data_IF_821652645974
#
_entry.id   IF_821652645974
#
_cell.length_a   1.000
_cell.length_b   1.000
_cell.length_c   1.000
_cell.angle_alpha   90.00
_cell.angle_beta   90.00
_cell.angle_gamma   90.00
#
_symmetry.space_group_name_H-M   'P 1'
#
loop_
_entity.id
_entity.type
_entity.pdbx_description
1 polymer ?
#
# COMPACT_ATOMS: atom_id res chain seq x y z
N UNK A 1 25.16 -26.74 -46.93
CA UNK A 1 25.83 -25.92 -46.46
C UNK A 1 25.56 -25.28 -44.56
N UNK A 2 25.94 -26.28 -43.68
CA UNK A 2 27.35 -25.97 -43.10
C UNK A 2 27.87 -24.63 -43.12
N UNK A 3 28.25 -24.29 -41.55
CA UNK A 3 29.02 -24.27 -41.53
C UNK A 3 28.35 -23.11 -39.83
N UNK A 4 28.95 -23.81 -38.92
CA UNK A 4 29.74 -23.82 -37.25
C UNK A 4 30.17 -22.29 -36.51
N UNK A 5 29.73 -23.06 -35.53
CA UNK A 5 30.16 -22.69 -33.99
C UNK A 5 30.69 -21.44 -33.97
N UNK A 6 30.70 -20.75 -33.31
CA UNK A 6 32.13 -20.39 -31.78
C UNK A 6 31.37 -19.64 -30.58
N UNK A 7 31.81 -19.91 -29.47
CA UNK A 7 31.60 -19.51 -28.30
C UNK A 7 32.20 -18.69 -27.41
N UNK A 8 31.39 -18.35 -26.06
CA UNK A 8 31.91 -17.61 -24.71
C UNK A 8 33.02 -16.64 -24.69
N UNK A 9 32.77 -15.81 -24.02
CA UNK A 9 33.43 -15.11 -22.89
C UNK A 9 32.66 -14.78 -21.87
N UNK A 10 32.99 -15.76 -20.80
CA UNK A 10 32.37 -15.88 -19.46
C UNK A 10 33.80 -14.50 -18.90
N UNK A 11 33.17 -13.42 -18.56
CA UNK A 11 33.74 -12.40 -17.46
C UNK A 11 33.75 -12.60 -16.40
N UNK A 12 34.62 -13.33 -15.69
CA UNK A 12 34.48 -13.45 -14.17
C UNK A 12 35.07 -12.09 -13.76
N UNK A 13 34.57 -11.48 -13.00
CA UNK A 13 35.11 -10.27 -12.71
C UNK A 13 35.11 -10.42 -10.70
N UNK A 14 35.88 -11.07 -10.16
CA UNK A 14 35.80 -11.64 -8.66
C UNK A 14 36.01 -10.13 -8.25
N UNK A 15 35.56 -9.50 -7.79
CA UNK A 15 35.30 -8.30 -7.05
C UNK A 15 35.43 -8.38 -5.40
N UNK A 16 36.72 -8.86 -4.77
CA UNK A 16 36.58 -8.92 -3.19
C UNK A 16 36.61 -7.48 -2.74
N UNK A 17 35.38 -6.90 -2.24
CA UNK A 17 35.19 -5.72 -1.68
C UNK A 17 35.38 -5.87 -0.30
N UNK A 18 36.05 -5.96 0.30
CA UNK A 18 36.21 -6.00 2.55
C UNK A 18 35.95 -4.76 2.26
N UNK A 19 34.46 -4.71 2.97
CA UNK A 19 33.94 -3.01 3.76
C UNK A 19 33.70 -3.62 5.41
N UNK A 20 34.51 -3.10 6.55
CA UNK A 20 34.13 -3.18 7.45
C UNK A 20 32.36 -3.33 8.41
N UNK A 21 32.78 -4.63 9.08
CA UNK A 21 31.86 -4.79 10.02
C UNK A 21 31.77 -3.42 10.91
N UNK A 22 30.49 -2.76 10.72
CA UNK A 22 30.48 -1.99 11.60
C UNK A 22 28.78 -2.29 12.29
N UNK A 23 29.26 -2.73 13.35
CA UNK A 23 28.39 -3.25 14.33
C UNK A 23 27.51 -2.45 15.12
N UNK A 24 26.42 -1.91 13.94
CA UNK A 24 25.34 -0.87 14.78
C UNK A 24 24.60 -1.83 15.12
N UNK A 25 24.06 -1.32 16.96
CA UNK A 25 23.01 -2.38 17.39
C UNK A 25 21.61 -1.41 16.45
N UNK A 26 20.80 -2.91 15.96
CA UNK A 26 19.81 -2.73 15.81
C UNK A 26 18.96 -2.83 16.92
N UNK A 27 18.41 -1.61 17.23
CA UNK A 27 17.18 -1.66 17.82
C UNK A 27 15.95 -2.28 17.04
N UNK A 28 15.86 -3.92 17.44
CA UNK A 28 14.49 -4.38 17.12
C UNK A 28 13.37 -3.33 18.19
N UNK A 29 12.66 -2.20 17.22
CA UNK A 29 11.10 -2.04 18.26
C UNK A 29 10.22 -3.36 18.26
N UNK A 30 10.25 -3.20 19.57
CA UNK A 30 9.46 -4.10 20.02
C UNK A 30 8.19 -3.34 20.15
N UNK A 31 6.64 -4.18 18.88
CA UNK A 31 6.28 -2.96 19.16
C UNK A 31 5.50 -3.11 20.16
N UNK A 32 5.25 -1.79 21.04
CA UNK A 32 4.62 -1.55 22.20
C UNK A 32 3.24 -2.28 22.49
N UNK A 33 3.63 -2.85 23.33
CA UNK A 33 2.34 -4.03 23.28
C UNK A 33 0.95 -3.58 23.95
N UNK A 34 -0.07 -3.62 23.04
CA UNK A 34 -0.66 -2.99 22.78
C UNK A 34 -1.87 -2.19 24.03
N UNK A 35 -1.96 -1.14 24.50
CA UNK A 35 -2.37 -0.52 25.76
C UNK A 35 -3.55 -1.19 25.91
N UNK A 36 -4.23 -1.58 27.11
CA UNK A 36 -4.79 -2.90 27.94
C UNK A 36 -6.52 -2.43 27.25
N UNK A 37 -7.30 -3.23 26.61
CA UNK A 37 -8.43 -2.56 25.87
C UNK A 37 -9.30 -1.48 27.14
N UNK A 38 -9.19 -2.06 28.18
CA UNK A 38 -9.96 -0.86 28.98
C UNK A 38 -9.24 0.29 29.51
N UNK A 39 -8.11 0.18 29.05
CA UNK A 39 -7.80 1.37 29.57
C UNK A 39 -7.68 2.34 28.56
N UNK A 40 -7.84 1.86 27.23
CA UNK A 40 -7.92 2.88 25.92
C UNK A 40 -9.27 3.17 26.00
N UNK A 41 -10.63 2.36 25.92
CA UNK A 41 -11.79 2.88 26.23
C UNK A 41 -11.95 4.02 26.79
N UNK A 42 -11.29 3.67 28.10
CA UNK A 42 -11.09 4.91 29.49
C UNK A 42 -10.52 6.63 29.11
N UNK A 43 -9.29 5.95 28.51
CA UNK A 43 -8.47 7.13 27.83
C UNK A 43 -9.10 7.80 26.73
N UNK A 44 -10.62 7.34 26.31
CA UNK A 44 -10.72 8.10 24.75
C UNK A 44 -10.35 7.49 23.33
N UNK A 45 -9.96 5.94 23.61
CA UNK A 45 -9.35 5.27 22.45
C UNK A 45 -10.64 4.64 21.77
N UNK A 46 -11.92 4.54 22.42
CA UNK A 46 -13.24 4.08 22.09
C UNK A 46 -13.73 4.52 20.67
N UNK A 47 -13.47 5.33 20.49
CA UNK A 47 -13.47 5.94 18.59
C UNK A 47 -12.61 5.06 17.85
N UNK A 48 -11.62 4.26 18.31
CA UNK A 48 -10.63 3.56 17.70
C UNK A 48 -10.81 1.96 17.32
N UNK A 49 -12.53 1.76 18.28
CA UNK A 49 -12.78 0.62 17.98
C UNK A 49 -14.20 0.40 17.89
N UNK A 50 -14.69 -1.04 17.44
CA UNK A 50 -16.11 -1.21 17.59
C UNK A 50 -16.91 -2.61 18.13
N UNK A 51 -18.31 -2.15 18.52
CA UNK A 51 -18.76 -3.36 18.85
C UNK A 51 -19.14 -4.57 17.96
N UNK A 52 -18.06 -5.73 18.58
CA UNK A 52 -18.35 -6.56 17.19
C UNK A 52 -19.76 -7.72 17.09
N UNK A 53 -20.83 -7.11 17.94
CA UNK A 53 -22.34 -7.27 17.13
C UNK A 53 -22.94 -6.75 16.53
N UNK A 54 -22.46 -5.55 16.76
CA UNK A 54 -23.08 -4.29 15.75
C UNK A 54 -22.32 -3.65 14.13
N UNK A 55 -21.16 -4.23 14.60
CA UNK A 55 -20.01 -3.39 13.56
C UNK A 55 -19.88 -2.44 13.86
N UNK A 56 -20.60 -1.56 14.26
CA UNK A 56 -20.64 0.01 14.55
C UNK A 56 -19.52 0.68 15.51
N UNK A 57 -19.14 1.48 15.34
CA UNK A 57 -18.31 2.27 16.44
C UNK A 57 -19.15 2.48 17.55
N UNK A 58 -18.27 2.51 18.76
CA UNK A 58 -18.94 2.67 20.24
C UNK A 58 -19.40 4.26 19.66
N UNK A 59 -20.91 4.67 20.73
CA UNK A 59 -21.75 5.70 20.30
C UNK A 59 -20.54 6.37 22.01
N UNK A 60 -20.09 5.69 22.87
CA UNK A 60 -19.40 6.72 23.44
C UNK A 60 -18.63 5.40 24.67
N UNK A 61 -17.91 6.20 25.36
CA UNK A 61 -17.13 5.31 26.25
C UNK A 61 -17.29 4.57 27.44
N UNK A 62 -18.67 4.86 27.88
CA UNK A 62 -19.39 4.10 28.49
C UNK A 62 -19.94 2.35 27.80
N UNK A 63 -20.37 2.82 26.69
CA UNK A 63 -20.74 1.48 25.93
C UNK A 63 -19.34 0.87 25.61
N UNK A 64 -18.22 1.10 25.55
CA UNK A 64 -17.00 0.74 25.17
C UNK A 64 -16.62 -0.21 26.49
N UNK A 65 -16.50 0.17 27.39
CA UNK A 65 -16.13 -0.17 28.62
C UNK A 65 -16.95 -0.96 29.70
N UNK A 66 -18.60 -0.48 29.22
CA UNK A 66 -19.12 -1.86 29.35
C UNK A 66 -19.33 -3.43 28.90
N UNK A 67 -18.85 -3.29 27.27
CA UNK A 67 -18.72 -4.16 26.26
C UNK A 67 -17.36 -5.70 26.69
N UNK A 68 -16.53 -4.52 27.35
CA UNK A 68 -15.38 -5.22 28.17
C UNK A 68 -15.49 -5.43 28.86
N UNK A 69 -16.39 -5.38 30.13
CA UNK A 69 -16.74 -5.19 31.51
C UNK A 69 -17.65 -6.83 31.46
N UNK A 70 -18.45 -7.18 30.81
CA UNK A 70 -19.30 -8.61 30.52
C UNK A 70 -18.25 -8.86 29.73
N UNK A 71 -17.15 -8.94 29.46
CA UNK A 71 -16.20 -10.19 28.61
C UNK A 71 -16.75 -10.28 27.59
N UNK A 72 -16.95 -8.73 26.37
CA UNK A 72 -16.79 -8.80 25.10
C UNK A 72 -15.44 -8.46 24.43
N UNK A 73 -15.38 -8.88 23.48
CA UNK A 73 -13.65 -8.19 22.85
C UNK A 73 -14.30 -6.98 22.02
N UNK A 74 -13.45 -5.99 22.16
CA UNK A 74 -13.58 -5.24 20.94
C UNK A 74 -12.47 -5.18 19.82
N UNK A 75 -13.33 -4.56 18.65
CA UNK A 75 -12.75 -5.03 17.27
C UNK A 75 -12.18 -3.25 16.98
N UNK A 76 -10.42 -3.80 16.74
CA UNK A 76 -9.92 -2.04 16.24
C UNK A 76 -10.90 -1.70 15.15
N UNK A 77 -11.29 0.11 14.74
CA UNK A 77 -11.53 0.50 13.69
C UNK A 77 -10.50 0.09 13.06
N UNK A 78 -10.68 -0.33 11.59
CA UNK A 78 -9.53 -0.42 10.29
C UNK A 78 -9.00 1.11 10.17
N UNK A 79 -8.02 2.01 9.79
CA UNK A 79 -8.46 2.79 9.53
C UNK A 79 -8.69 2.60 8.17
N UNK A 80 -8.98 4.00 7.35
CA UNK A 80 -9.41 4.28 6.16
C UNK A 80 -8.57 3.68 5.04
N UNK A 81 -8.50 2.99 4.09
CA UNK A 81 -7.75 3.22 3.30
C UNK A 81 -7.75 4.56 2.37
N UNK A 82 -6.54 5.33 1.82
CA UNK A 82 -6.77 6.07 1.21
C UNK A 82 -5.49 6.40 -0.03
N UNK A 83 -6.31 6.43 -1.30
CA UNK A 83 -6.03 6.63 -2.59
C UNK A 83 -5.30 7.75 -2.64
N UNK A 84 -3.87 8.15 -2.92
CA UNK A 84 -3.21 9.84 -3.59
C UNK A 84 -2.74 8.97 -5.05
N UNK A 85 -3.12 9.99 -6.40
CA UNK A 85 -2.76 9.84 -7.03
C UNK A 85 -1.84 10.94 -8.30
N UNK A 86 -0.29 10.85 -8.20
CA UNK A 86 0.32 11.92 -9.13
C UNK A 86 0.65 11.52 -10.10
N UNK A 87 0.23 12.35 -11.52
CA UNK A 87 0.76 12.30 -13.17
C UNK A 87 1.60 13.01 -13.21
N UNK A 88 2.45 12.64 -13.76
CA UNK A 88 3.87 12.93 -14.45
C UNK A 88 3.97 13.12 -15.76
N UNK A 89 3.81 14.22 -16.91
CA UNK A 89 4.07 13.95 -18.49
C UNK A 89 5.37 14.06 -18.60
N UNK A 90 5.86 12.64 -19.13
CA UNK A 90 7.32 12.11 -19.16
C UNK A 90 7.95 12.93 -20.53
N UNK A 91 6.76 13.06 -21.40
CA UNK A 91 7.06 13.07 -22.89
C UNK A 91 5.54 13.65 -23.58
N UNK A 92 5.02 14.66 -24.82
CA UNK A 92 4.44 14.88 -25.08
C UNK A 92 2.95 13.89 -25.54
N UNK A 93 3.76 12.39 -25.49
CA UNK A 93 2.59 11.40 -25.75
C UNK A 93 2.07 10.29 -24.50
N UNK A 94 3.12 10.19 -23.28
CA UNK A 94 3.28 9.96 -22.45
C UNK A 94 3.17 10.18 -20.92
N UNK A 95 2.64 10.01 -20.24
CA UNK A 95 2.62 9.97 -18.59
C UNK A 95 3.32 9.16 -17.63
N UNK A 96 3.91 8.98 -16.56
CA UNK A 96 4.25 8.69 -15.88
C UNK A 96 2.54 8.45 -14.87
N UNK A 97 2.24 7.59 -14.10
CA UNK A 97 1.26 7.49 -13.35
C UNK A 97 1.66 7.14 -11.95
N UNK A 98 1.79 7.54 -10.67
CA UNK A 98 2.20 7.16 -9.47
C UNK A 98 0.94 6.97 -8.52
N UNK A 99 0.69 5.78 -7.91
CA UNK A 99 -0.43 5.85 -7.37
C UNK A 99 0.20 5.06 -6.13
N UNK A 100 0.06 5.79 -5.16
CA UNK A 100 0.07 5.95 -3.49
C UNK A 100 -1.04 5.35 -3.09
N UNK A 101 -1.22 4.44 -2.27
CA UNK A 101 -1.91 3.84 -0.90
C UNK A 101 -1.73 3.74 -0.14
N UNK A 102 -2.56 4.19 0.79
CA UNK A 102 -2.43 4.65 2.28
C UNK A 102 -3.44 3.68 3.00
N UNK A 103 -3.00 2.80 3.67
CA UNK A 103 -4.05 2.28 4.37
C UNK A 103 -3.57 1.15 5.68
N UNK A 104 -4.09 0.21 6.75
CA UNK A 104 -3.79 -0.90 7.38
C UNK A 104 -2.85 -1.87 6.48
N UNK A 105 -2.24 -2.21 8.05
CA UNK A 105 -1.40 -3.50 7.29
C UNK A 105 -2.21 -4.59 6.33
N UNK A 106 -2.21 -5.17 4.84
CA UNK A 106 -2.91 -5.95 4.21
C UNK A 106 -2.02 -5.86 3.09
N UNK A 107 -3.05 -7.06 2.21
CA UNK A 107 -2.46 -7.28 1.03
C UNK A 107 -3.70 -6.56 0.15
N UNK A 108 -3.63 -5.44 -0.59
CA UNK A 108 -4.53 -4.40 -1.69
C UNK A 108 -4.31 -5.22 -3.13
N UNK A 109 -5.55 -5.79 -3.46
CA UNK A 109 -5.52 -6.22 -4.62
C UNK A 109 -5.40 -5.15 -5.61
N UNK A 110 -4.50 -4.48 -6.48
CA UNK A 110 -5.02 -3.62 -7.37
C UNK A 110 -5.08 -3.43 -8.76
N UNK A 111 -6.15 -3.30 -9.42
CA UNK A 111 -5.98 -3.51 -11.22
C UNK A 111 -6.24 -2.44 -11.66
N UNK A 112 -5.22 -1.80 -12.35
CA UNK A 112 -5.35 -0.99 -13.33
C UNK A 112 -5.53 -1.26 -14.66
N UNK A 113 -6.99 -0.57 -15.03
CA UNK A 113 -7.67 -0.81 -16.76
C UNK A 113 -6.85 0.73 -17.06
N UNK A 114 -6.26 0.80 -18.27
CA UNK A 114 -5.84 1.83 -18.83
C UNK A 114 -6.74 1.41 -20.20
N UNK A 115 -7.52 2.73 -20.73
CA UNK A 115 -8.12 2.25 -21.82
C UNK A 115 -7.34 2.71 -23.35
N UNK A 116 -7.38 1.03 -24.11
CA UNK A 116 -6.81 0.48 -24.95
C UNK A 116 -5.92 -0.19 -24.84
N UNK A 117 -5.70 -0.48 -23.41
CA UNK A 117 -4.56 -1.45 -23.16
C UNK A 117 -5.77 -2.86 -22.80
N UNK A 118 -5.43 -3.96 -23.50
CA UNK A 118 -5.94 -5.35 -23.04
C UNK A 118 -5.76 -6.02 -22.01
N UNK A 119 -4.91 -5.87 -21.16
CA UNK A 119 -4.33 -6.67 -20.03
C UNK A 119 -3.85 -5.81 -18.53
N UNK A 120 -5.30 -5.93 -17.59
CA UNK A 120 -5.22 -5.23 -16.45
C UNK A 120 -3.62 -5.27 -15.52
N UNK A 121 -3.06 -4.39 -15.30
CA UNK A 121 -1.87 -4.53 -14.40
C UNK A 121 -2.43 -4.56 -12.64
N UNK A 122 -1.96 -5.92 -12.09
CA UNK A 122 -2.23 -6.66 -11.20
C UNK A 122 -1.04 -6.16 -10.48
N UNK A 123 -0.89 -5.85 -8.94
CA UNK A 123 -0.13 -5.35 -7.98
C UNK A 123 -0.59 -5.57 -7.13
N UNK A 124 0.20 -6.54 -5.76
CA UNK A 124 -0.34 -6.94 -4.26
C UNK A 124 0.59 -5.69 -3.74
N UNK A 125 0.06 -4.66 -2.77
CA UNK A 125 0.72 -3.15 -2.18
C UNK A 125 0.76 -4.31 -0.82
N UNK A 126 1.72 -4.63 -0.11
CA UNK A 126 1.76 -5.36 0.83
C UNK A 126 2.55 -4.16 2.24
N UNK A 127 1.80 -4.00 3.22
CA UNK A 127 2.18 -2.90 4.31
C UNK A 127 1.49 -1.75 3.80
N UNK A 128 1.25 -1.13 5.20
CA UNK A 128 0.05 0.19 4.80
C UNK A 128 0.41 1.43 3.96
N UNK A 129 1.64 1.15 2.96
CA UNK A 129 1.53 2.05 2.10
C UNK A 129 2.70 1.54 0.86
N UNK A 130 2.11 1.96 -0.30
CA UNK A 130 2.89 1.56 -1.48
C UNK A 130 2.87 2.70 -2.59
N UNK A 131 3.83 2.45 -3.63
CA UNK A 131 3.62 3.51 -4.60
C UNK A 131 4.00 2.35 -6.18
N UNK A 132 3.02 2.44 -7.42
CA UNK A 132 3.44 1.71 -8.21
C UNK A 132 3.17 2.58 -9.33
N UNK A 133 4.27 2.67 -10.17
CA UNK A 133 4.40 3.36 -11.41
C UNK A 133 4.13 2.79 -12.79
N UNK A 134 3.47 3.19 -13.68
CA UNK A 134 2.92 2.77 -14.86
C UNK A 134 3.00 3.69 -16.31
N UNK A 135 3.57 3.70 -17.60
CA UNK A 135 3.38 4.35 -18.62
C UNK A 135 1.71 4.15 -18.88
N UNK A 136 1.42 5.71 -19.10
CA UNK A 136 -0.31 5.85 -19.68
C UNK A 136 -0.24 7.00 -20.73
N UNK A 137 -0.97 6.75 -21.55
CA UNK A 137 -1.23 7.38 -22.70
C UNK A 137 -1.71 8.97 -22.79
N UNK A 138 -1.13 9.93 -22.78
CA UNK A 138 -1.87 11.47 -22.23
C UNK A 138 -3.57 11.41 -23.39
N UNK A 139 -4.18 12.03 -22.05
CA UNK A 139 -5.68 12.40 -22.79
C UNK A 139 -6.31 10.86 -22.47
N UNK A 140 -5.79 9.45 -22.18
CA UNK A 140 -6.61 8.80 -22.06
C UNK A 140 -7.04 8.31 -20.49
N UNK A 141 -8.42 7.92 -20.26
CA UNK A 141 -8.42 7.92 -18.75
C UNK A 141 -7.92 6.82 -18.43
N UNK A 142 -7.19 6.92 -17.36
CA UNK A 142 -6.75 5.51 -16.24
C UNK A 142 -8.05 5.08 -15.32
N UNK A 143 -8.43 4.04 -14.92
CA UNK A 143 -9.47 3.41 -14.15
C UNK A 143 -8.84 2.23 -13.27
N UNK A 144 -8.58 2.66 -12.03
CA UNK A 144 -7.51 2.36 -10.93
C UNK A 144 -9.06 1.95 -10.14
N UNK A 145 -8.80 0.24 -9.63
CA UNK A 145 -9.59 0.16 -8.52
C UNK A 145 -9.18 -0.92 -7.69
N UNK A 146 -9.45 -0.69 -5.90
CA UNK A 146 -9.13 -0.63 -5.26
C UNK A 146 -10.51 -1.59 -3.82
N UNK A 147 -9.40 -2.67 -4.00
CA UNK A 147 -10.96 -3.15 -3.01
C UNK A 147 -12.26 -2.80 -3.39
N UNK A 148 -12.73 -2.87 -4.49
CA UNK A 148 -13.66 -2.10 -4.88
C UNK A 148 -13.96 -0.65 -5.48
N UNK A 149 -13.54 -0.08 -4.38
CA UNK A 149 -13.26 1.71 -4.89
C UNK A 149 -12.76 2.07 -6.59
N UNK A 150 -13.53 2.42 -6.95
CA UNK A 150 -12.54 2.98 -8.31
C UNK A 150 -12.41 4.45 -8.45
N UNK A 151 -11.54 4.67 -9.05
CA UNK A 151 -10.98 5.92 -9.08
C UNK A 151 -10.89 6.23 -10.73
N UNK A 152 -11.18 7.03 -11.08
CA UNK A 152 -10.89 7.57 -12.98
C UNK A 152 -10.12 8.78 -13.09
N UNK A 153 -9.10 9.00 -13.60
CA UNK A 153 -8.39 10.33 -13.80
C UNK A 153 -7.65 9.99 -15.12
N UNK A 154 -8.05 11.16 -15.99
CA UNK A 154 -7.40 11.68 -16.87
C UNK A 154 -6.10 12.20 -17.10
N UNK A 155 -4.89 11.62 -17.95
CA UNK A 155 -3.82 12.03 -17.87
C UNK A 155 -3.86 13.02 -18.40
N UNK A 156 -3.83 14.22 -17.97
CA UNK A 156 -4.02 15.67 -18.98
C UNK A 156 -2.26 16.10 -18.42
N UNK A 157 -1.89 16.52 -19.43
CA UNK A 157 -0.37 17.25 -19.73
C UNK A 157 -0.56 18.75 -18.37
N UNK A 158 0.11 18.33 -16.91
CA UNK A 158 0.37 19.92 -16.53
C UNK A 158 0.78 20.98 -17.70
N UNK A 159 -0.14 21.98 -17.18
CA UNK A 159 0.64 23.56 -18.03
C UNK A 159 0.46 23.75 -19.55
N UNK A 160 -0.81 23.77 -19.97
CA UNK A 160 -1.18 24.35 -21.01
C UNK A 160 -2.44 25.24 -21.04
#
# INVERSE_FOLDING_TARGET
>A
MIATVLPARRLALTGACALALLGGAIATATPAAAADPFTACKSGGFVNYTDPLTGEPFANQGRCVSTLARGGAIVPVAPPVTLDMDVVAVNPYVASVTLTITGPDGDYPVTVTIRGHTTPYTVAVTGGTGSLTFPAPLGSPVVITVEGQTLTVTATPDGW
#
